data_IF_318298542334
#
_entry.id   IF_318298542334
#
_cell.length_a   1.000
_cell.length_b   1.000
_cell.length_c   1.000
_cell.angle_alpha   90.00
_cell.angle_beta   90.00
_cell.angle_gamma   90.00
#
_symmetry.space_group_name_H-M   'P 1'
#
loop_
_entity.id
_entity.type
_entity.pdbx_description
1 polymer ?
#
# COMPACT_ATOMS: atom_id res chain seq x y z
N UNK A 1 -10.68 -27.32 13.97
CA UNK A 1 -10.57 -26.17 13.53
C UNK A 1 -9.68 -26.44 12.27
N UNK A 2 -9.65 -26.15 10.44
CA UNK A 2 -8.82 -26.82 9.40
C UNK A 2 -7.84 -25.77 9.41
N UNK A 3 -6.45 -26.19 9.56
CA UNK A 3 -5.32 -25.62 9.32
C UNK A 3 -5.11 -24.91 7.80
N UNK A 4 -5.32 -23.70 6.95
CA UNK A 4 -5.12 -24.04 5.73
C UNK A 4 -3.89 -22.43 5.73
N UNK A 5 -2.74 -22.84 4.72
CA UNK A 5 -1.89 -21.76 4.52
C UNK A 5 -2.14 -21.03 3.94
N UNK A 6 -3.68 -20.16 3.49
CA UNK A 6 -4.03 -19.17 3.25
C UNK A 6 -5.52 -19.05 3.53
N UNK A 7 -6.29 -17.82 4.41
CA UNK A 7 -7.15 -17.68 5.03
C UNK A 7 -7.82 -16.09 4.17
N UNK A 8 -8.92 -15.90 3.52
CA UNK A 8 -9.27 -14.70 3.41
C UNK A 8 -10.59 -14.30 4.18
N UNK A 9 -9.86 -13.18 4.77
CA UNK A 9 -10.72 -12.50 5.58
C UNK A 9 -11.10 -11.07 5.40
N UNK A 10 -12.22 -10.45 5.24
CA UNK A 10 -12.56 -9.12 5.07
C UNK A 10 -11.73 -8.51 3.99
N UNK A 11 -11.78 -9.38 2.72
CA UNK A 11 -10.99 -8.88 1.78
C UNK A 11 -9.71 -8.72 1.58
N UNK A 12 -9.05 -9.14 3.07
CA UNK A 12 -7.24 -9.70 2.85
C UNK A 12 -6.96 -10.61 3.31
N UNK A 13 -5.82 -10.98 2.74
CA UNK A 13 -5.16 -12.25 2.70
C UNK A 13 -4.17 -13.04 3.49
N UNK A 14 -4.50 -13.19 4.81
CA UNK A 14 -3.29 -13.63 5.73
C UNK A 14 -2.72 -14.97 5.42
N UNK A 15 -1.56 -15.27 5.37
CA UNK A 15 -0.84 -16.28 5.24
C UNK A 15 -0.22 -17.08 6.41
N UNK A 16 -0.21 -18.24 6.57
CA UNK A 16 0.18 -18.82 7.77
C UNK A 16 1.28 -18.66 8.10
N UNK A 17 2.51 -18.23 7.40
CA UNK A 17 4.26 -17.94 7.61
C UNK A 17 4.16 -16.96 7.91
N UNK A 18 3.22 -15.50 7.72
CA UNK A 18 3.31 -14.15 8.16
C UNK A 18 3.47 -13.29 7.00
N UNK A 19 3.96 -13.67 6.22
CA UNK A 19 4.40 -13.10 5.15
C UNK A 19 2.93 -12.20 4.46
N UNK A 20 3.30 -10.86 3.65
CA UNK A 20 2.50 -10.41 3.31
C UNK A 20 2.72 -10.09 1.20
N UNK A 21 3.21 -11.03 1.01
CA UNK A 21 3.65 -10.88 -0.15
C UNK A 21 2.73 -10.85 -0.97
N UNK A 22 1.68 -11.80 -0.71
CA UNK A 22 -0.11 -12.05 -1.55
C UNK A 22 -0.47 -10.62 -1.55
N UNK A 23 -0.82 -10.10 -0.35
CA UNK A 23 -1.64 -8.60 -0.14
C UNK A 23 -1.08 -7.33 -0.83
N UNK A 24 0.50 -7.40 -0.94
CA UNK A 24 1.11 -6.40 -1.26
C UNK A 24 0.75 -6.31 -3.51
N UNK A 25 0.84 -8.08 -3.98
CA UNK A 25 0.42 -7.97 -5.10
C UNK A 25 -0.78 -7.73 -5.61
N UNK A 26 -2.03 -7.96 -4.33
CA UNK A 26 -3.46 -7.47 -4.61
C UNK A 26 -3.74 -6.43 -4.71
N UNK A 27 -2.73 -4.96 -3.56
CA UNK A 27 -3.61 -4.10 -3.93
C UNK A 27 -2.42 -3.04 -4.83
N UNK A 28 -1.18 -3.92 -5.45
CA UNK A 28 -0.82 -3.30 -7.06
C UNK A 28 -1.66 -4.01 -8.07
N UNK A 29 -2.22 -4.78 -8.15
CA UNK A 29 -3.74 -4.99 -9.24
C UNK A 29 -4.60 -4.26 -8.41
N UNK A 30 -5.25 -3.70 -7.52
CA UNK A 30 -6.26 -2.71 -7.23
C UNK A 30 -5.94 -1.51 -7.85
N UNK A 31 -4.72 -1.15 -7.60
CA UNK A 31 -4.33 0.43 -7.67
C UNK A 31 -4.27 0.15 -9.52
N UNK A 32 -3.79 -0.67 -9.97
CA UNK A 32 -3.88 -0.72 -11.45
C UNK A 32 -5.06 -1.04 -11.95
N UNK A 33 -6.12 -1.58 -11.66
CA UNK A 33 -7.42 -1.62 -11.95
C UNK A 33 -8.56 -0.50 -11.82
N UNK A 34 -7.72 0.58 -10.42
CA UNK A 34 -8.50 1.82 -10.17
C UNK A 34 -7.63 2.87 -11.32
N UNK A 35 -6.27 2.74 -11.35
CA UNK A 35 -5.84 3.79 -12.35
C UNK A 35 -6.18 3.37 -13.36
N UNK A 36 -6.54 2.12 -14.42
CA UNK A 36 -7.06 1.44 -15.91
C UNK A 36 -8.87 2.47 -16.02
N UNK A 37 -9.28 2.35 -14.66
CA UNK A 37 -10.94 3.01 -14.44
C UNK A 37 -10.37 4.67 -15.24
N UNK A 38 -9.58 5.45 -14.49
CA UNK A 38 -9.56 7.04 -14.62
C UNK A 38 -8.83 6.91 -15.98
N UNK A 39 -7.96 6.03 -16.45
CA UNK A 39 -7.09 6.37 -17.50
C UNK A 39 -7.54 7.47 -18.55
N UNK A 40 -8.88 7.40 -18.91
CA UNK A 40 -9.06 8.76 -20.20
C UNK A 40 -9.19 10.02 -19.65
N UNK A 41 -9.11 10.01 -18.22
CA UNK A 41 -8.95 11.22 -17.73
C UNK A 41 -7.08 11.90 -17.14
N UNK A 42 -6.55 10.47 -16.59
CA UNK A 42 -4.95 11.10 -16.06
C UNK A 42 -4.37 10.57 -17.15
N UNK A 43 -4.92 10.13 -18.45
CA UNK A 43 -3.57 10.38 -19.57
C UNK A 43 -3.99 11.59 -20.68
N UNK A 44 -5.12 12.24 -20.36
CA UNK A 44 -5.28 13.16 -21.25
C UNK A 44 -4.33 14.25 -20.82
N UNK A 45 -3.84 14.94 -22.18
CA UNK A 45 -2.78 15.79 -22.15
C UNK A 45 -3.27 17.77 -21.50
N UNK A 46 -4.75 17.82 -21.97
CA UNK A 46 -5.65 18.77 -21.34
C UNK A 46 -5.53 18.82 -20.28
N UNK A 47 -5.97 17.69 -19.15
CA UNK A 47 -5.96 17.86 -17.98
C UNK A 47 -4.78 17.91 -16.84
N UNK A 48 -4.97 19.11 -16.16
CA UNK A 48 -3.87 19.24 -15.60
C UNK A 48 -3.72 18.62 -13.57
N UNK A 49 -5.07 18.25 -13.57
CA UNK A 49 -5.20 17.86 -12.08
C UNK A 49 -5.18 16.20 -11.56
N UNK A 50 -4.49 15.56 -12.95
CA UNK A 50 -3.51 14.39 -13.12
C UNK A 50 -3.30 13.87 -11.47
N UNK A 51 -2.20 14.17 -10.88
CA UNK A 51 -1.92 14.15 -9.57
C UNK A 51 -2.69 13.63 -8.90
N UNK A 52 -4.17 14.44 -8.97
CA UNK A 52 -5.20 14.39 -7.20
C UNK A 52 -6.22 13.43 -7.93
N UNK A 53 -6.52 13.10 -9.44
CA UNK A 53 -6.96 12.62 -9.70
C UNK A 53 -6.58 10.70 -9.02
N UNK A 54 -4.96 10.56 -9.38
CA UNK A 54 -4.03 9.79 -8.73
C UNK A 54 -4.55 9.58 -7.34
N UNK A 55 -3.84 10.64 -6.36
CA UNK A 55 -3.83 10.53 -5.08
C UNK A 55 -5.52 10.10 -4.52
N UNK A 56 -6.46 10.41 -5.58
CA UNK A 56 -8.11 10.24 -4.87
C UNK A 56 -8.92 8.65 -5.11
N UNK A 57 -8.44 8.18 -6.02
CA UNK A 57 -8.51 6.78 -6.67
C UNK A 57 -7.90 6.14 -6.43
N UNK A 58 -6.69 6.39 -7.14
CA UNK A 58 -5.29 5.00 -6.92
C UNK A 58 -4.63 4.69 -5.87
N UNK A 59 -4.64 5.85 -5.26
CA UNK A 59 -3.49 5.60 -4.07
C UNK A 59 -4.31 4.57 -2.96
N UNK A 60 -5.43 5.20 -2.58
CA UNK A 60 -6.28 4.58 -1.61
C UNK A 60 -6.67 3.14 -2.32
N UNK A 61 -6.27 2.61 -2.91
CA UNK A 61 -6.67 1.27 -3.58
C UNK A 61 -5.27 0.13 -3.09
N UNK A 62 -4.45 1.39 -3.68
CA UNK A 62 -3.14 0.92 -3.34
C UNK A 62 -2.95 0.50 -1.40
N UNK A 63 -3.29 1.54 -0.83
CA UNK A 63 -3.32 1.59 1.05
C UNK A 63 -3.38 0.87 1.12
N UNK A 64 -4.82 0.31 0.98
CA UNK A 64 -5.79 -0.63 1.39
C UNK A 64 -5.43 -1.92 2.25
N UNK A 65 -5.41 -2.31 3.08
CA UNK A 65 -4.35 -3.72 3.65
C UNK A 65 -3.30 -3.41 4.45
N UNK A 66 -2.73 -2.32 3.58
CA UNK A 66 -1.01 -2.01 3.98
C UNK A 66 -1.27 -1.69 5.53
N UNK A 67 -1.71 -1.02 6.11
CA UNK A 67 -2.14 -0.78 7.71
C UNK A 67 -1.86 -1.54 8.39
N UNK A 68 -2.03 -2.85 8.18
CA UNK A 68 -1.73 -3.93 9.07
C UNK A 68 -1.66 -5.04 9.18
N UNK A 69 -0.13 -4.99 7.65
CA UNK A 69 0.93 -6.03 7.56
C UNK A 69 1.99 -5.52 7.68
N UNK A 70 2.93 -6.75 8.19
CA UNK A 70 4.32 -6.06 8.01
C UNK A 70 5.33 -6.44 6.93
N UNK A 71 4.98 -5.20 6.02
CA UNK A 71 6.08 -4.78 4.91
C UNK A 71 7.19 -4.77 5.37
N UNK A 72 8.16 -5.37 4.50
CA UNK A 72 9.34 -5.35 4.41
C UNK A 72 10.36 -4.08 3.60
N UNK A 73 11.42 -3.88 3.38
CA UNK A 73 11.42 -3.70 2.44
C UNK A 73 11.62 -3.09 1.31
N UNK A 74 11.64 -4.78 0.63
CA UNK A 74 11.46 -5.36 -0.80
C UNK A 74 10.49 -4.38 -1.58
N UNK A 75 9.26 -5.43 -0.76
CA UNK A 75 7.79 -5.08 -1.18
C UNK A 75 7.06 -3.45 -0.65
N UNK A 76 8.14 -2.50 0.20
CA UNK A 76 7.92 -1.35 -0.26
C UNK A 76 8.49 -0.79 -1.78
N UNK A 77 9.58 -1.09 -2.18
CA UNK A 77 10.52 -0.57 -3.27
C UNK A 77 9.51 -1.23 -4.34
N UNK A 78 9.30 -2.37 -4.17
CA UNK A 78 7.61 -2.72 -5.17
C UNK A 78 6.54 -1.82 -5.02
N UNK A 79 5.98 -1.88 -4.81
CA UNK A 79 4.90 -0.90 -4.57
C UNK A 79 5.04 0.86 -5.01
N UNK A 80 6.26 1.17 -4.58
CA UNK A 80 7.02 2.63 -5.26
C UNK A 80 7.50 2.13 -7.01
N UNK A 81 7.82 1.43 -7.01
CA UNK A 81 7.99 1.22 -8.66
C UNK A 81 6.83 1.38 -9.17
N UNK A 82 5.35 0.18 -8.73
CA UNK A 82 4.04 0.72 -9.08
C UNK A 82 3.85 2.04 -9.58
N UNK A 83 3.62 2.52 -8.24
CA UNK A 83 3.19 4.23 -8.49
C UNK A 83 3.85 4.84 -9.23
N UNK A 84 5.26 4.49 -9.44
CA UNK A 84 6.06 5.49 -10.25
C UNK A 84 5.59 5.19 -11.48
N UNK A 85 5.47 3.74 -12.15
CA UNK A 85 5.02 3.60 -13.46
C UNK A 85 3.63 3.76 -13.96
N UNK A 86 2.56 3.93 -12.91
CA UNK A 86 1.26 4.74 -13.42
C UNK A 86 1.28 6.39 -13.76
N UNK A 87 2.29 6.62 -12.45
CA UNK A 87 2.73 8.28 -12.26
C UNK A 87 3.47 8.86 -13.95
N UNK A 88 4.14 8.26 -14.35
CA UNK A 88 5.20 8.15 -16.07
C UNK A 88 4.07 7.94 -17.00
N UNK A 89 3.32 7.20 -17.09
CA UNK A 89 1.84 6.66 -18.21
C UNK A 89 1.47 8.00 -17.96
N UNK A 90 0.74 8.39 -17.04
CA UNK A 90 0.19 9.91 -16.68
C UNK A 90 0.59 11.00 -17.08
N UNK A 91 2.04 11.23 -17.10
CA UNK A 91 2.86 12.58 -17.40
C UNK A 91 3.29 12.25 -18.35
N UNK A 92 3.40 10.89 -19.53
CA UNK A 92 3.91 10.38 -20.78
C UNK A 92 5.30 10.64 -20.79
N UNK A 93 5.84 10.25 -19.75
CA UNK A 93 7.52 10.22 -19.28
C UNK A 93 7.43 8.75 -19.60
N UNK A 94 8.58 8.25 -20.54
CA UNK A 94 9.54 7.16 -20.88
C UNK A 94 10.28 7.32 -20.41
N UNK A 95 11.22 6.29 -20.11
CA UNK A 95 12.43 6.12 -19.76
C UNK A 95 13.69 6.72 -20.41
N UNK A 96 13.75 7.19 -21.75
CA UNK A 96 14.59 7.67 -22.89
C UNK A 96 14.44 9.11 -22.56
N UNK A 97 13.46 9.55 -21.79
CA UNK A 97 13.61 11.48 -21.23
C UNK A 97 14.50 11.67 -19.80
N UNK A 98 14.97 10.52 -19.18
CA UNK A 98 15.94 10.38 -18.37
C UNK A 98 15.44 11.52 -16.91
N UNK A 99 14.26 11.05 -16.88
CA UNK A 99 13.76 12.29 -15.81
C UNK A 99 13.82 11.24 -14.62
N UNK A 100 14.21 12.30 -13.65
CA UNK A 100 14.69 11.07 -12.08
C UNK A 100 12.88 11.12 -11.39
N UNK A 101 13.40 10.39 -10.40
CA UNK A 101 11.84 9.66 -9.90
C UNK A 101 11.29 10.60 -9.21
N UNK A 102 11.98 11.38 -8.20
CA UNK A 102 12.15 13.30 -7.92
C UNK A 102 11.16 13.94 -8.55
N UNK A 103 11.55 14.11 -9.74
CA UNK A 103 10.90 15.03 -10.87
C UNK A 103 9.24 14.70 -10.85
N UNK A 104 9.21 13.55 -11.10
CA UNK A 104 7.76 13.19 -11.57
C UNK A 104 6.75 13.04 -10.43
N UNK A 105 7.51 12.35 -9.20
CA UNK A 105 6.71 13.06 -8.05
C UNK A 105 6.71 14.11 -7.18
N UNK A 106 7.25 14.83 -8.19
CA UNK A 106 7.28 16.56 -7.57
C UNK A 106 5.99 17.00 -8.60
N UNK A 107 6.19 16.69 -9.67
CA UNK A 107 5.12 17.24 -11.15
C UNK A 107 3.52 17.05 -11.00
N UNK A 108 3.33 15.61 -10.11
CA UNK A 108 2.38 14.35 -9.61
C UNK A 108 2.03 15.96 -8.76
N UNK A 109 2.50 16.04 -7.58
CA UNK A 109 2.36 16.47 -6.14
C UNK A 109 2.37 15.39 -5.51
N UNK A 110 3.19 14.21 -5.16
CA UNK A 110 2.61 12.92 -4.73
C UNK A 110 4.18 12.92 -3.84
N UNK A 111 3.39 12.43 -2.56
CA UNK A 111 4.31 12.23 -1.92
C UNK A 111 5.34 10.87 -1.71
N UNK A 112 6.13 10.42 -1.18
CA UNK A 112 6.63 9.05 -0.94
C UNK A 112 5.91 8.00 -0.69
N UNK A 113 5.39 6.70 -1.28
CA UNK A 113 4.46 5.75 -1.35
C UNK A 113 4.34 5.22 0.79
N UNK A 114 6.08 4.54 0.74
CA UNK A 114 6.35 4.14 2.14
C UNK A 114 5.98 5.48 3.21
N UNK A 115 6.34 7.03 3.23
CA UNK A 115 5.66 7.76 4.26
C UNK A 115 3.93 7.46 4.46
N UNK A 116 3.43 7.40 2.57
CA UNK A 116 1.72 7.43 3.06
C UNK A 116 1.41 6.39 3.51
N UNK A 117 2.02 5.21 3.46
CA UNK A 117 2.19 3.57 4.42
C UNK A 117 2.24 4.13 5.91
N UNK A 118 3.12 4.64 6.26
CA UNK A 118 3.67 4.85 7.69
C UNK A 118 1.97 5.98 8.46
N UNK A 119 1.94 6.87 7.83
CA UNK A 119 0.42 7.90 7.75
C UNK A 119 -0.44 6.95 7.78
N UNK A 120 -0.42 6.32 7.13
CA UNK A 120 -1.99 5.27 7.42
C UNK A 120 -1.48 4.18 8.60
N UNK A 121 -0.64 3.93 8.94
CA UNK A 121 -0.55 3.12 9.97
C UNK A 121 -0.57 3.67 11.11
N UNK A 122 -0.02 4.85 11.41
CA UNK A 122 0.04 5.96 12.37
C UNK A 122 -1.85 6.18 12.83
N UNK A 123 -2.20 6.74 11.79
CA UNK A 123 -3.46 6.97 11.57
C UNK A 123 -4.07 5.00 12.15
N UNK A 124 -4.09 4.74 11.76
CA UNK A 124 -4.84 3.51 12.24
C UNK A 124 -4.59 3.21 13.96
N UNK A 125 -3.05 3.19 14.04
CA UNK A 125 -2.80 3.04 15.76
C UNK A 125 -3.50 4.43 16.59
N UNK A 126 -3.74 5.37 16.49
CA UNK A 126 -4.38 6.28 16.53
C UNK A 126 -5.82 6.17 16.99
N UNK A 127 -6.40 5.34 15.83
CA UNK A 127 -7.84 4.69 16.12
C UNK A 127 -8.14 3.92 17.32
N UNK A 128 -6.81 2.63 17.13
CA UNK A 128 -7.14 1.78 18.36
C UNK A 128 -6.62 2.58 19.74
N UNK A 129 -5.83 3.09 19.97
CA UNK A 129 -5.40 4.00 21.43
C UNK A 129 -6.61 4.66 22.01
N UNK A 130 -7.51 5.77 20.48
CA UNK A 130 -8.86 6.06 21.67
C UNK A 130 -9.74 5.24 21.85
N UNK A 131 -9.80 3.91 21.16
CA UNK A 131 -10.87 2.69 21.41
C UNK A 131 -10.86 2.27 23.67
N UNK A 132 -12.11 2.06 23.69
CA UNK A 132 -12.27 1.32 25.07
C UNK A 132 -11.10 -0.32 25.09
N UNK A 133 -10.77 -0.09 26.39
CA UNK A 133 -10.23 -1.76 27.00
C UNK A 133 -10.87 -2.99 26.18
N UNK A 134 -11.84 -2.86 26.12
CA UNK A 134 -12.29 -4.13 25.87
C UNK A 134 -12.54 -4.05 24.13
N UNK A 135 -12.25 -3.27 23.64
CA UNK A 135 -12.09 -3.04 22.39
C UNK A 135 -10.88 -4.50 21.26
N UNK A 136 -11.26 -4.76 20.75
CA UNK A 136 -10.38 -6.05 20.04
C UNK A 136 -9.21 -5.84 19.95
N UNK A 137 -8.84 -4.34 19.51
CA UNK A 137 -7.87 -4.00 18.51
C UNK A 137 -6.75 -3.64 19.77
N UNK A 138 -7.04 -3.04 21.01
CA UNK A 138 -6.36 -2.70 22.19
C UNK A 138 -6.38 -4.16 22.74
N UNK A 139 -7.13 -5.09 22.33
CA UNK A 139 -6.82 -6.05 23.53
C UNK A 139 -5.37 -6.88 22.89
N UNK A 140 -5.30 -7.30 21.19
CA UNK A 140 -4.38 -7.96 20.53
C UNK A 140 -2.93 -7.27 20.43
N UNK A 141 -3.14 -5.64 20.75
CA UNK A 141 -2.00 -4.66 20.62
C UNK A 141 -1.27 -5.03 21.96
N UNK A 142 -1.99 -5.47 22.91
CA UNK A 142 -1.63 -5.69 24.36
C UNK A 142 -1.29 -7.36 24.61
N UNK A 143 -1.18 -7.97 23.43
CA UNK A 143 -1.39 -9.67 23.63
C UNK A 143 0.12 -9.65 23.38
N UNK A 144 0.84 -10.62 24.68
CA UNK A 144 1.96 -11.18 24.74
C UNK A 144 2.05 -12.49 23.40
N UNK A 145 2.30 -12.11 22.77
CA UNK A 145 2.79 -13.62 21.59
C UNK A 145 3.63 -14.35 22.33
N UNK A 146 3.95 -15.62 21.80
CA UNK A 146 5.51 -15.82 22.42
C UNK A 146 6.26 -15.82 21.39
N UNK A 147 7.38 -15.23 21.45
CA UNK A 147 8.28 -15.22 20.22
C UNK A 147 8.52 -16.25 19.35
N UNK A 148 9.15 -16.02 18.06
CA UNK A 148 9.94 -17.07 17.62
C UNK A 148 11.16 -17.44 17.97
N UNK A 149 11.39 -18.05 18.97
CA UNK A 149 12.57 -18.47 19.92
C UNK A 149 13.50 -18.39 18.54
N UNK A 150 15.03 -18.42 18.99
CA UNK A 150 15.89 -18.88 17.92
C UNK A 150 15.86 -20.42 17.92
N UNK A 151 15.78 -21.31 17.02
CA UNK A 151 16.20 -22.42 16.80
C UNK A 151 16.93 -22.91 17.37
N UNK A 152 17.79 -23.36 18.35
CA UNK A 152 19.15 -24.01 19.03
C UNK A 152 19.66 -24.86 17.30
N UNK A 153 20.15 -24.56 16.90
CA UNK A 153 20.72 -25.62 16.08
C UNK A 153 21.92 -26.96 16.43
#
# INVERSE_FOLDING_TARGET
>A
VEKVEEFRYLGSTVQSNGECVREVKKTVQAGWSGWRRVAGVICDRRVKVKGKVYGTVVRPAMLYGLETVAMSKRQEVELEVAELKMLRFSLEVTRIDRIRNKFIRGTAHVGRFGEKVREARLRWFGHVQRRDMGYIGRRMLRMKTPGRGKRER
#
